data_IF_957002066055
#
_entry.id   IF_957002066055
#
_cell.length_a   1.000
_cell.length_b   1.000
_cell.length_c   1.000
_cell.angle_alpha   90.00
_cell.angle_beta   90.00
_cell.angle_gamma   90.00
#
_symmetry.space_group_name_H-M   'P 1'
#
loop_
_entity.id
_entity.type
_entity.pdbx_description
1 polymer ?
#
# COMPACT_ATOMS: atom_id res chain seq x y z
N UNK A 1 -8.90 -6.79 22.91
CA UNK A 1 -8.07 -7.46 22.00
C UNK A 1 -9.54 -8.53 21.03
N UNK A 2 -9.23 -7.62 20.33
CA UNK A 2 -10.65 -7.89 18.71
C UNK A 2 -9.48 -8.14 17.48
N UNK A 3 -8.58 -9.02 17.90
CA UNK A 3 -7.29 -9.40 16.90
C UNK A 3 -7.74 -10.15 15.74
N UNK A 4 -8.53 -10.65 14.92
CA UNK A 4 -9.29 -11.03 14.07
C UNK A 4 -8.85 -10.96 12.60
N UNK A 5 -8.48 -9.53 12.26
CA UNK A 5 -7.49 -9.08 11.51
C UNK A 5 -6.31 -9.78 11.46
N UNK A 6 -5.68 -9.58 12.44
CA UNK A 6 -4.08 -9.55 12.69
C UNK A 6 -3.45 -11.38 13.19
N UNK A 7 -4.94 -12.09 13.34
CA UNK A 7 -4.74 -13.47 14.26
C UNK A 7 -5.59 -14.69 13.26
N UNK A 8 -5.88 -14.18 12.39
CA UNK A 8 -6.60 -15.17 11.10
C UNK A 8 -5.80 -16.07 10.62
N UNK A 9 -5.68 -16.98 10.80
CA UNK A 9 -4.71 -18.00 10.19
C UNK A 9 -4.46 -18.15 8.91
N UNK A 10 -3.33 -17.50 8.42
CA UNK A 10 -2.90 -17.52 6.92
C UNK A 10 -2.82 -18.85 6.31
N UNK A 11 -4.16 -18.49 5.70
CA UNK A 11 -3.77 -19.84 4.24
C UNK A 11 -3.84 -19.76 2.76
N UNK A 12 -3.32 -20.64 2.47
CA UNK A 12 -2.74 -20.76 1.34
C UNK A 12 -4.10 -20.48 0.06
N UNK A 13 -3.84 -19.84 -0.69
CA UNK A 13 -5.18 -19.56 -1.52
C UNK A 13 -4.88 -19.86 -3.26
N UNK A 14 -5.69 -19.89 -3.78
CA UNK A 14 -5.30 -20.27 -5.49
C UNK A 14 -5.99 -18.79 -5.73
N UNK A 15 -5.31 -18.23 -7.51
CA UNK A 15 -5.00 -17.47 -7.98
C UNK A 15 -4.48 -17.08 -9.42
N UNK A 16 -4.98 -16.21 -10.01
CA UNK A 16 -4.17 -15.70 -11.07
C UNK A 16 -3.66 -14.07 -10.72
N UNK A 17 -2.48 -14.29 -11.14
CA UNK A 17 -1.69 -12.67 -11.18
C UNK A 17 -1.12 -12.33 -12.71
N UNK A 18 -1.39 -11.42 -12.92
CA UNK A 18 -0.33 -10.50 -13.99
C UNK A 18 0.33 -9.44 -13.38
N UNK A 19 1.96 -9.54 -14.35
CA UNK A 19 2.76 -9.17 -13.78
C UNK A 19 3.17 -8.45 -15.14
N UNK A 20 3.73 -6.90 -15.35
CA UNK A 20 4.31 -6.17 -16.24
C UNK A 20 5.39 -5.09 -15.63
N UNK A 21 6.38 -5.19 -15.94
CA UNK A 21 7.35 -4.47 -15.83
C UNK A 21 7.28 -3.04 -16.26
N UNK A 22 7.56 -2.13 -15.48
CA UNK A 22 7.21 -0.87 -15.62
C UNK A 22 8.21 -0.06 -15.70
N UNK A 23 8.59 0.89 -16.87
CA UNK A 23 9.66 2.04 -17.00
C UNK A 23 9.40 3.53 -17.27
N UNK A 24 9.43 4.71 -15.95
CA UNK A 24 8.53 5.60 -16.53
C UNK A 24 9.85 7.02 -15.97
N UNK A 25 9.82 8.04 -16.77
CA UNK A 25 10.43 9.53 -15.73
C UNK A 25 9.91 9.27 -14.58
N UNK A 26 10.84 9.53 -13.66
CA UNK A 26 10.89 9.68 -12.10
C UNK A 26 10.07 11.13 -11.80
N UNK A 27 8.72 11.15 -12.09
CA UNK A 27 8.17 12.33 -11.78
C UNK A 27 6.68 12.19 -11.15
N UNK A 28 5.96 12.71 -10.63
CA UNK A 28 4.17 12.55 -10.44
C UNK A 28 3.45 13.13 -11.46
N UNK A 29 4.17 13.79 -12.48
CA UNK A 29 3.25 13.60 -13.62
C UNK A 29 3.16 12.23 -14.81
N UNK A 30 4.17 11.54 -14.29
CA UNK A 30 4.97 10.47 -15.37
C UNK A 30 4.14 9.15 -14.29
N UNK A 31 3.74 9.53 -13.03
CA UNK A 31 3.05 8.39 -12.80
C UNK A 31 1.63 8.17 -13.33
N UNK A 32 0.89 9.88 -13.19
CA UNK A 32 -0.22 9.69 -13.43
C UNK A 32 -0.53 9.38 -14.39
N UNK A 33 0.10 9.75 -15.50
CA UNK A 33 0.15 9.34 -17.12
C UNK A 33 -0.32 7.67 -16.97
N UNK A 34 0.77 7.00 -16.80
CA UNK A 34 1.04 5.89 -16.05
C UNK A 34 -0.28 5.09 -16.02
N UNK A 35 -0.79 5.70 -14.87
CA UNK A 35 -1.88 4.96 -13.95
C UNK A 35 -3.41 5.01 -14.71
N UNK A 36 -3.35 6.07 -15.90
CA UNK A 36 -4.70 6.44 -16.55
C UNK A 36 -4.63 5.46 -17.48
N UNK A 37 -3.08 4.97 -18.38
CA UNK A 37 -2.36 3.95 -19.23
C UNK A 37 -2.89 2.70 -18.65
N UNK A 38 -3.08 2.23 -17.33
CA UNK A 38 -3.23 1.14 -16.48
C UNK A 38 -4.68 0.91 -16.59
N UNK A 39 -5.65 2.00 -16.76
CA UNK A 39 -7.17 1.61 -16.62
C UNK A 39 -6.73 1.98 -14.47
N UNK A 40 -5.92 2.24 -14.12
CA UNK A 40 -5.83 2.07 -12.38
C UNK A 40 -7.12 2.91 -11.99
N UNK A 41 -7.85 2.34 -11.26
CA UNK A 41 -8.82 2.82 -10.73
C UNK A 41 -9.08 3.85 -9.61
N UNK A 42 -9.18 3.35 -8.76
CA UNK A 42 -8.63 4.39 -7.18
C UNK A 42 -7.85 3.46 -6.13
N UNK A 43 -7.43 3.93 -5.82
CA UNK A 43 -6.38 3.08 -4.64
C UNK A 43 -5.15 4.42 -3.83
N UNK A 44 -4.66 3.78 -2.92
CA UNK A 44 -4.17 4.20 -1.62
C UNK A 44 -2.44 4.19 -2.54
N UNK A 45 -1.80 5.52 -2.04
CA UNK A 45 -0.43 5.69 -2.71
C UNK A 45 0.75 5.50 -1.26
N UNK A 46 1.89 5.52 -1.15
CA UNK A 46 2.65 5.52 -0.53
C UNK A 46 4.02 5.93 -1.41
N UNK A 47 4.51 7.11 -1.13
CA UNK A 47 5.91 7.77 -1.76
C UNK A 47 7.04 8.12 -0.57
N UNK A 48 8.42 7.36 -0.63
CA UNK A 48 9.25 7.62 0.13
C UNK A 48 10.10 8.50 -0.49
N UNK A 49 10.66 9.40 -0.40
CA UNK A 49 11.32 10.31 -0.22
C UNK A 49 12.90 10.69 0.67
N UNK A 50 13.69 11.56 0.18
CA UNK A 50 15.29 11.62 0.73
C UNK A 50 14.61 12.03 2.06
N UNK A 51 13.44 12.79 2.50
CA UNK A 51 13.13 13.72 3.71
C UNK A 51 11.87 13.14 4.11
N UNK A 52 11.22 12.30 3.61
CA UNK A 52 8.93 12.23 4.21
C UNK A 52 8.75 10.58 3.60
N UNK A 53 7.78 10.54 4.04
CA UNK A 53 7.18 9.39 3.59
C UNK A 53 5.81 9.93 3.35
N UNK A 54 5.17 10.33 2.25
CA UNK A 54 3.64 10.77 2.02
C UNK A 54 3.06 9.68 1.29
N UNK A 55 1.74 9.74 2.27
CA UNK A 55 0.58 9.30 1.41
C UNK A 55 -0.12 9.93 1.24
N UNK A 56 -0.93 9.53 0.07
CA UNK A 56 -1.59 9.80 -1.43
C UNK A 56 -2.50 8.63 -1.29
N UNK A 57 -4.13 9.22 -2.55
CA UNK A 57 -5.22 8.80 -2.72
C UNK A 57 -5.27 9.17 -3.70
N UNK A 58 -5.30 7.92 -4.84
CA UNK A 58 -5.96 8.61 -6.76
C UNK A 58 -7.31 8.14 -6.54
N UNK A 59 -7.86 9.62 -6.88
CA UNK A 59 -9.08 9.27 -7.28
C UNK A 59 -9.59 10.52 -8.31
N UNK A 60 -10.37 10.07 -8.79
CA UNK A 60 -10.97 10.98 -10.27
C UNK A 60 -10.10 11.72 -11.21
N UNK A 61 -9.19 10.55 -11.16
CA UNK A 61 -7.92 10.81 -12.68
C UNK A 61 -6.49 11.70 -11.29
N UNK A 62 -6.63 11.90 -10.73
CA UNK A 62 -5.63 13.02 -9.70
C UNK A 62 -5.14 12.41 -8.44
N UNK A 63 -3.82 12.63 -8.34
CA UNK A 63 -3.13 12.27 -7.11
C UNK A 63 -3.79 13.28 -5.68
N UNK A 64 -4.19 12.96 -4.86
CA UNK A 64 -3.89 13.81 -3.51
C UNK A 64 -3.06 13.56 -2.32
N UNK A 65 -2.69 14.37 -1.43
CA UNK A 65 -1.96 13.94 -0.81
C UNK A 65 -2.27 14.71 0.78
N UNK A 66 -1.70 14.15 2.08
CA UNK A 66 -2.05 14.40 3.14
C UNK A 66 -1.64 15.73 3.43
N UNK A 67 -0.52 16.27 2.79
CA UNK A 67 0.45 17.61 2.68
C UNK A 67 0.52 18.07 1.34
N UNK A 68 1.57 18.57 1.05
CA UNK A 68 2.22 19.33 0.02
C UNK A 68 2.52 17.87 -1.29
N UNK A 69 2.38 18.61 -2.07
CA UNK A 69 2.59 17.27 -3.47
C UNK A 69 4.37 16.81 -2.65
N UNK A 70 4.39 15.97 -3.33
CA UNK A 70 5.93 15.36 -3.05
C UNK A 70 6.42 15.96 -4.17
N UNK A 71 8.30 16.11 -3.85
CA UNK A 71 9.25 16.93 -4.81
C UNK A 71 9.46 15.84 -5.89
N UNK A 72 9.27 15.47 -7.15
CA UNK A 72 10.44 14.97 -8.37
C UNK A 72 11.61 14.66 -7.76
N UNK A 73 12.30 15.19 -7.69
CA UNK A 73 13.77 15.33 -7.11
C UNK A 73 14.35 14.48 -5.99
N UNK A 74 12.85 14.20 -4.98
CA UNK A 74 13.08 13.77 -3.78
C UNK A 74 12.93 12.54 -3.61
N UNK A 75 11.88 11.94 -4.48
CA UNK A 75 11.51 10.52 -4.77
C UNK A 75 12.50 9.61 -4.59
N UNK A 76 11.69 8.32 -3.89
CA UNK A 76 12.60 6.76 -4.16
C UNK A 76 11.96 5.86 -4.28
N UNK A 77 11.09 5.87 -3.89
CA UNK A 77 10.04 4.56 -4.15
C UNK A 77 8.37 5.06 -3.97
N UNK A 78 7.65 4.65 -5.13
CA UNK A 78 6.12 4.88 -5.13
C UNK A 78 5.49 3.60 -5.02
N UNK A 79 4.52 3.12 -4.19
CA UNK A 79 3.33 2.09 -4.31
C UNK A 79 1.95 2.64 -4.46
N UNK A 80 1.51 2.22 -5.41
CA UNK A 80 -0.16 2.48 -5.48
C UNK A 80 -0.74 1.21 -5.80
N UNK A 81 -1.64 0.92 -4.86
CA UNK A 81 -2.13 -0.08 -4.61
C UNK A 81 -3.67 0.23 -4.41
N UNK A 82 -4.51 -1.07 -4.35
CA UNK A 82 -6.12 -1.52 -3.78
C UNK A 82 -6.16 -2.98 -3.54
N UNK A 83 -7.37 -3.25 -3.89
CA UNK A 83 -7.71 -4.73 -2.92
C UNK A 83 -7.19 -5.60 -4.53
N UNK A 84 -7.39 -5.34 -5.46
CA UNK A 84 -6.77 -5.78 -7.24
C UNK A 84 -5.70 -6.02 -7.59
N UNK A 85 -4.91 -4.72 -7.42
CA UNK A 85 -3.78 -4.11 -7.91
C UNK A 85 -2.91 -3.62 -7.20
N UNK A 86 -1.21 -3.54 -7.69
CA UNK A 86 -0.30 -2.80 -7.46
C UNK A 86 0.81 -2.34 -8.18
N UNK A 87 1.20 -1.06 -8.68
CA UNK A 87 2.59 -0.49 -8.93
C UNK A 87 3.67 -0.20 -8.03
N UNK A 88 4.50 -0.68 -8.33
CA UNK A 88 5.70 -0.84 -7.12
C UNK A 88 6.83 0.03 -7.91
N UNK A 89 7.57 0.81 -7.65
CA UNK A 89 8.21 1.44 -8.54
C UNK A 89 9.19 1.94 -7.37
N UNK A 90 10.56 1.68 -7.78
CA UNK A 90 11.93 1.82 -7.50
C UNK A 90 12.68 3.03 -8.79
N UNK A 91 13.23 4.17 -7.73
CA UNK A 91 13.97 5.22 -8.62
C UNK A 91 15.12 4.87 -8.62
N UNK A 92 15.50 4.66 -9.83
CA UNK A 92 16.94 4.27 -11.25
C UNK A 92 17.05 5.53 -11.62
N UNK A 93 18.50 6.39 -11.10
CA UNK A 93 18.51 7.33 -11.92
C UNK A 93 17.56 8.63 -11.95
N UNK A 94 17.32 8.72 -12.99
CA UNK A 94 16.12 9.50 -13.72
C UNK A 94 14.89 9.06 -13.77
N UNK A 95 14.95 7.97 -13.48
CA UNK A 95 13.18 6.62 -13.87
C UNK A 95 13.16 5.98 -12.81
N UNK A 96 11.65 5.79 -12.78
CA UNK A 96 11.28 4.75 -12.12
C UNK A 96 10.85 3.46 -12.94
N UNK A 97 11.35 2.50 -12.00
CA UNK A 97 11.67 1.09 -12.34
C UNK A 97 11.13 0.52 -11.41
N UNK A 98 10.43 -1.17 -12.04
CA UNK A 98 9.85 -1.89 -11.17
C UNK A 98 8.22 -3.02 -11.72
N UNK A 99 7.65 -2.90 -11.02
CA UNK A 99 6.11 -3.28 -11.62
C UNK A 99 5.05 -3.15 -11.41
N UNK A 100 4.02 -3.38 -12.54
CA UNK A 100 2.40 -3.64 -12.12
C UNK A 100 2.03 -4.59 -11.85
N UNK A 101 1.34 -4.90 -11.02
CA UNK A 101 0.57 -6.72 -10.68
C UNK A 101 -0.67 -6.13 -10.34
N UNK A 102 -1.32 -7.28 -11.17
CA UNK A 102 -2.84 -7.35 -10.99
C UNK A 102 -3.66 -8.73 -10.99
N UNK A 103 -4.11 -8.79 -9.81
CA UNK A 103 -4.31 -9.99 -9.16
C UNK A 103 -6.40 -10.33 -10.40
N UNK A 104 -6.66 -11.68 -10.35
CA UNK A 104 -7.58 -12.29 -11.43
C UNK A 104 -7.25 -12.15 -12.50
N UNK A 105 -6.59 -12.05 -12.92
CA UNK A 105 -5.82 -11.92 -14.44
C UNK A 105 -4.60 -12.50 -14.79
N UNK A 106 -3.87 -13.27 -15.59
CA UNK A 106 -2.57 -13.56 -15.83
C UNK A 106 -2.61 -15.22 -15.46
N UNK A 107 -1.14 -15.16 -15.05
CA UNK A 107 -1.00 -16.73 -14.61
C UNK A 107 -2.02 -17.62 -13.31
N UNK A 108 -1.61 -18.36 -13.00
CA UNK A 108 -1.90 -18.86 -12.04
C UNK A 108 -0.87 -18.82 -10.80
N UNK A 109 -1.38 -18.35 -9.89
CA UNK A 109 -0.70 -18.29 -8.76
C UNK A 109 -0.97 -18.59 -7.33
N UNK A 110 -0.65 -18.84 -6.18
CA UNK A 110 -1.24 -19.09 -4.97
C UNK A 110 -0.27 -17.59 -4.33
N UNK A 111 -1.54 -17.75 -2.87
CA UNK A 111 -0.62 -16.32 -2.43
C UNK A 111 -1.51 -16.22 -0.69
N UNK A 112 -0.69 -15.82 0.33
CA UNK A 112 -1.21 -15.91 1.52
C UNK A 112 -1.36 -14.00 1.63
N UNK A 113 -2.91 -14.28 2.52
CA UNK A 113 -2.87 -12.52 3.26
C UNK A 113 -2.68 -12.13 4.17
N UNK A 114 -1.57 -11.25 4.89
CA UNK A 114 -1.24 -10.98 6.04
C UNK A 114 -1.55 -9.48 6.23
N UNK A 115 -2.05 -9.26 7.87
CA UNK A 115 -1.69 -7.84 8.13
C UNK A 115 -0.87 -7.76 9.35
N UNK A 116 -0.19 -6.35 9.05
CA UNK A 116 0.60 -5.68 9.89
C UNK A 116 0.07 -4.22 10.45
N UNK A 117 0.32 -3.91 11.70
CA UNK A 117 -0.16 -3.12 12.36
C UNK A 117 0.61 -2.16 12.09
N UNK A 118 -0.04 -0.71 11.63
CA UNK A 118 0.73 0.67 11.65
C UNK A 118 1.04 1.16 13.33
N UNK A 119 2.28 1.91 13.14
CA UNK A 119 2.24 2.10 14.57
C UNK A 119 1.31 3.27 15.27
N UNK A 120 0.92 3.50 16.25
CA UNK A 120 -0.01 4.97 17.06
C UNK A 120 -1.60 4.39 16.87
N UNK A 121 -2.09 5.46 17.18
CA UNK A 121 -3.86 5.44 17.55
C UNK A 121 -3.84 6.39 16.28
N UNK A 122 -5.34 6.34 16.00
CA UNK A 122 -5.96 7.34 15.15
C UNK A 122 -5.83 8.57 16.43
N UNK A 123 -6.09 10.02 15.93
CA UNK A 123 -6.68 10.76 17.00
C UNK A 123 -7.40 11.96 16.41
N UNK A 124 -8.34 12.69 16.79
CA UNK A 124 -9.36 13.55 16.53
C UNK A 124 -9.01 14.68 15.68
N UNK A 125 -7.59 15.43 15.62
CA UNK A 125 -6.51 16.64 15.76
C UNK A 125 -7.03 17.58 14.29
N UNK A 126 -6.93 18.67 14.75
CA UNK A 126 -7.92 19.32 13.18
C UNK A 126 -7.09 19.87 12.42
N UNK A 127 -5.72 19.09 12.31
CA UNK A 127 -4.77 19.68 11.56
C UNK A 127 -4.82 17.98 10.50
N UNK A 128 -5.55 17.53 10.12
CA UNK A 128 -5.30 16.50 8.78
C UNK A 128 -6.38 17.31 7.48
N UNK A 129 -5.35 16.98 6.62
CA UNK A 129 -6.30 17.00 5.52
C UNK A 129 -7.49 16.62 4.99
N UNK A 130 -8.79 17.27 4.63
CA UNK A 130 -9.48 15.90 4.20
C UNK A 130 -9.27 15.00 3.39
N UNK A 131 -10.11 13.54 4.18
CA UNK A 131 -9.59 12.56 3.27
C UNK A 131 -8.70 11.97 3.63
N UNK A 132 -7.36 12.06 5.02
CA UNK A 132 -6.54 11.87 6.09
C UNK A 132 -7.11 11.38 6.94
N UNK A 133 -6.81 10.68 7.52
CA UNK A 133 -6.35 10.43 9.38
C UNK A 133 -5.12 10.24 9.53
N UNK A 134 -4.97 10.89 11.29
CA UNK A 134 -3.62 11.15 11.87
C UNK A 134 -3.31 9.64 12.75
N UNK A 135 -2.58 9.01 12.37
CA UNK A 135 -1.74 8.05 13.45
C UNK A 135 -0.48 9.07 14.51
N UNK A 136 -0.82 8.63 15.90
CA UNK A 136 -0.02 9.43 17.01
C UNK A 136 0.43 8.35 17.87
N UNK A 137 1.97 7.79 17.67
CA UNK A 137 2.49 6.84 18.87
C UNK A 137 3.49 8.09 19.66
N UNK A 138 2.71 8.71 20.84
CA UNK A 138 3.58 9.74 21.53
C UNK A 138 4.52 9.41 22.11
N UNK A 139 4.44 8.01 22.55
CA UNK A 139 5.65 7.42 23.43
C UNK A 139 7.00 7.43 22.34
N UNK A 140 6.74 7.31 21.04
CA UNK A 140 7.89 7.26 20.39
C UNK A 140 8.03 8.60 19.87
N UNK A 141 7.16 9.22 19.66
CA UNK A 141 7.11 10.72 19.18
C UNK A 141 7.26 10.68 17.73
N UNK A 142 6.14 9.56 17.07
CA UNK A 142 5.86 9.67 15.88
C UNK A 142 4.51 10.15 15.43
N UNK A 143 4.47 9.89 14.27
CA UNK A 143 3.24 10.27 13.59
C UNK A 143 3.11 9.94 12.22
N UNK A 144 2.11 9.44 11.52
CA UNK A 144 1.63 9.17 10.30
C UNK A 144 0.18 9.46 9.63
N UNK A 145 0.39 10.41 8.72
CA UNK A 145 -0.97 10.64 8.31
C UNK A 145 -1.34 9.48 6.88
N UNK A 146 -2.82 8.97 7.24
CA UNK A 146 -2.80 7.80 5.94
C UNK A 146 -3.87 8.22 5.80
N UNK A 147 -4.35 7.61 4.54
CA UNK A 147 -5.74 7.64 3.92
C UNK A 147 -6.79 7.71 4.90
N UNK A 148 -8.43 8.08 4.84
CA UNK A 148 -9.09 7.37 5.47
C UNK A 148 -9.74 6.21 5.21
N UNK A 149 -10.03 5.44 5.49
CA UNK A 149 -10.81 4.15 4.90
C UNK A 149 -12.49 4.22 5.28
N UNK A 150 -13.35 3.45 5.05
CA UNK A 150 -14.73 3.39 5.23
C UNK A 150 -14.97 3.19 6.92
N UNK A 151 -14.28 2.57 7.54
CA UNK A 151 -14.51 2.14 9.03
C UNK A 151 -13.63 2.56 9.89
N UNK A 152 -14.45 3.20 10.99
CA UNK A 152 -13.68 3.89 12.23
C UNK A 152 -13.29 3.04 12.78
N UNK A 153 -11.96 3.03 13.26
CA UNK A 153 -10.88 2.44 14.48
C UNK A 153 -9.81 3.24 15.08
N UNK A 154 -9.76 2.94 16.16
CA UNK A 154 -8.75 3.37 17.07
C UNK A 154 -7.21 3.05 16.51
N UNK A 155 -7.36 1.87 15.64
CA UNK A 155 -6.03 1.24 15.25
C UNK A 155 -6.26 0.73 13.68
N UNK A 156 -4.94 0.75 12.81
CA UNK A 156 -5.16 0.18 11.46
C UNK A 156 -4.11 -0.50 11.01
N UNK A 157 -3.87 -1.28 10.02
CA UNK A 157 -3.24 -2.24 9.49
C UNK A 157 -2.84 -2.12 8.21
N UNK A 158 -1.53 -2.94 7.43
CA UNK A 158 -1.56 -2.75 6.22
C UNK A 158 -1.87 -4.11 5.61
N UNK A 159 -2.52 -4.58 5.07
CA UNK A 159 -2.87 -5.66 4.78
C UNK A 159 -1.85 -6.20 3.46
N UNK A 160 -1.17 -7.15 3.05
CA UNK A 160 -0.34 -7.62 2.38
C UNK A 160 -0.52 -8.79 1.54
N UNK A 161 -0.26 -9.21 0.43
CA UNK A 161 -0.29 -10.31 -0.19
C UNK A 161 0.71 -11.01 -0.45
N UNK A 162 0.97 -12.07 0.05
CA UNK A 162 2.71 -12.68 -0.19
C UNK A 162 2.34 -13.70 -1.68
N UNK A 163 2.99 -13.82 -2.38
CA UNK A 163 2.75 -15.14 -3.35
C UNK A 163 3.90 -16.16 -3.13
N UNK A 164 3.10 -17.17 -3.36
CA UNK A 164 4.11 -18.29 -3.28
C UNK A 164 4.70 -19.13 -4.64
N UNK A 165 6.12 -19.79 -4.50
CA UNK A 165 6.58 -20.09 -5.63
C UNK A 165 7.66 -21.17 -5.35
N UNK A 166 8.00 -21.48 -5.92
CA UNK A 166 8.88 -22.25 -6.29
C UNK A 166 10.09 -22.02 -6.80
N UNK A 167 11.28 -22.40 -5.84
CA UNK A 167 12.68 -22.16 -6.20
C UNK A 167 12.95 -22.87 -7.34
N UNK A 168 13.37 -22.75 -8.73
CA UNK A 168 13.90 -23.96 -9.91
C UNK A 168 14.86 -24.99 -9.07
N UNK A 169 16.43 -23.98 -8.73
CA UNK A 169 17.34 -24.54 -8.14
C UNK A 169 17.12 -25.27 -6.95
N UNK A 170 16.51 -25.19 -5.88
CA UNK A 170 16.86 -25.28 -4.65
C UNK A 170 15.05 -26.62 -4.28
N UNK A 171 14.18 -26.38 -5.01
CA UNK A 171 12.55 -26.83 -5.02
C UNK A 171 12.49 -26.43 -3.65
N UNK A 172 12.88 -25.29 -3.00
CA UNK A 172 11.99 -25.01 -1.94
C UNK A 172 10.93 -24.09 -2.49
N UNK A 173 9.39 -24.02 -1.54
CA UNK A 173 8.71 -23.15 -1.93
C UNK A 173 9.12 -21.79 -0.93
N UNK A 174 8.08 -20.76 -1.28
CA UNK A 174 8.94 -19.93 -0.88
C UNK A 174 7.74 -18.20 -0.84
N UNK A 175 8.20 -17.51 -0.76
CA UNK A 175 7.83 -15.95 -1.21
C UNK A 175 8.59 -15.70 -2.35
N UNK A 176 7.92 -15.25 -3.21
CA UNK A 176 8.28 -15.10 -4.78
C UNK A 176 8.30 -13.06 -5.16
N UNK A 177 7.18 -12.58 -4.16
CA UNK A 177 6.66 -11.22 -4.71
C UNK A 177 5.97 -11.65 -3.50
N UNK A 178 5.75 -9.84 -3.14
CA UNK A 178 4.35 -9.52 -2.27
C UNK A 178 4.12 -8.20 -2.75
N UNK A 179 2.56 -7.89 -2.18
CA UNK A 179 1.88 -6.05 -2.54
C UNK A 179 1.13 -6.14 -1.30
N UNK A 180 1.28 -4.91 -1.38
CA UNK A 180 0.40 -3.77 -0.55
C UNK A 180 -0.76 -4.23 -1.10
N UNK A 181 -2.11 -4.99 -0.24
CA UNK A 181 -3.70 -4.93 -1.20
C UNK A 181 -4.02 -3.99 -0.48
N UNK A 182 -4.89 -3.29 0.58
CA UNK A 182 -5.54 -2.73 1.70
C UNK A 182 -5.01 -1.77 3.00
N UNK A 183 -5.56 -1.30 3.38
CA UNK A 183 -5.77 -0.48 5.30
C UNK A 183 -6.73 -0.91 5.25
N UNK A 184 -6.74 -1.87 6.96
CA UNK A 184 -7.81 -2.01 7.59
C UNK A 184 -7.87 -1.40 8.54
N UNK A 185 -8.91 -1.25 9.12
CA UNK A 185 -9.20 -1.28 10.68
C UNK A 185 -8.75 -2.13 11.55
N UNK A 186 -8.32 -2.17 12.74
CA UNK A 186 -8.18 -3.27 13.98
C UNK A 186 -8.65 -2.92 15.13
N UNK A 187 -10.00 -3.47 15.36
CA UNK A 187 -10.97 -2.94 16.57
C UNK A 187 -10.16 -4.00 17.77
N UNK A 188 -10.14 -3.43 18.96
CA UNK A 188 -9.47 -3.98 20.43
C UNK A 188 -10.53 -4.35 21.35
N UNK A 189 -11.00 -5.90 21.39
CA UNK A 189 -12.06 -5.90 22.10
C UNK A 189 -11.94 -4.58 23.87
N UNK A 190 -12.90 -4.26 23.55
CA UNK A 190 -13.04 -3.00 24.74
C UNK A 190 -13.49 -1.91 24.65
N UNK A 191 -13.22 -1.85 23.17
CA UNK A 191 -14.05 -0.75 22.10
C UNK A 191 -15.52 -1.29 22.22
N UNK A 192 -16.03 -0.32 22.95
CA UNK A 192 -17.83 -0.21 22.91
C UNK A 192 -18.11 0.30 22.25
N UNK A 193 -19.39 -0.61 20.91
CA UNK A 193 -20.43 0.52 20.44
C UNK A 193 -20.80 1.46 21.23
#
# INVERSE_FOLDING_TARGET
MNREALLKPTEIKAGKSLIKDIAIPASIAALQVKLQELDFQTGFFVLWQIDAISWGKWESGQLHFSKAVPRDGLLLEVRGFNDNEELHLLKQGGSFQGRYRKDGEGAESEYIDSASRFWGRKTESQECAEGFMRLVDSDRKLQMLLPVVDEDAEYYALETRSYVGINEKTAQAGYVDYRFKAILPVFVKGDAR
#
